data_IF_102476985887
#
_entry.id   IF_102476985887
#
_cell.length_a   1.000
_cell.length_b   1.000
_cell.length_c   1.000
_cell.angle_alpha   90.00
_cell.angle_beta   90.00
_cell.angle_gamma   90.00
#
_symmetry.space_group_name_H-M   'P 1'
#
loop_
_entity.id
_entity.type
_entity.pdbx_description
1 polymer ?
#
# COMPACT_ATOMS: atom_id res chain seq x y z
N UNK A 1 46.28 -34.58 -60.08
CA UNK A 1 47.36 -34.69 -59.46
C UNK A 1 48.45 -36.27 -59.50
N UNK A 2 49.57 -36.42 -60.06
CA UNK A 2 50.15 -37.55 -59.87
C UNK A 2 50.78 -38.35 -58.84
N UNK A 3 49.91 -37.92 -57.92
CA UNK A 3 49.47 -38.93 -56.64
C UNK A 3 47.52 -39.28 -56.37
N UNK A 4 47.44 -39.87 -57.19
CA UNK A 4 45.73 -40.01 -57.53
C UNK A 4 44.92 -39.12 -56.97
N UNK A 5 44.98 -38.08 -56.42
CA UNK A 5 44.20 -37.20 -55.88
C UNK A 5 43.63 -36.11 -57.04
N UNK A 6 42.17 -36.32 -57.07
CA UNK A 6 42.05 -35.35 -57.92
C UNK A 6 41.06 -34.13 -56.90
N UNK A 7 41.03 -32.86 -57.42
CA UNK A 7 40.00 -31.72 -56.84
C UNK A 7 39.54 -31.12 -57.75
N UNK A 8 38.18 -31.10 -57.82
CA UNK A 8 36.91 -30.44 -58.44
C UNK A 8 36.63 -29.42 -58.01
N UNK A 9 36.84 -27.64 -58.39
CA UNK A 9 35.55 -26.57 -58.16
C UNK A 9 34.42 -26.34 -58.79
N UNK A 10 33.18 -26.78 -58.37
CA UNK A 10 31.98 -26.82 -58.68
C UNK A 10 31.46 -25.31 -58.27
N UNK A 11 31.04 -24.38 -59.51
CA UNK A 11 30.63 -23.17 -59.35
C UNK A 11 29.22 -23.47 -59.67
N UNK A 12 28.55 -23.26 -58.87
CA UNK A 12 26.99 -22.75 -59.31
C UNK A 12 26.41 -21.66 -60.04
N UNK A 13 25.53 -21.46 -60.54
CA UNK A 13 25.00 -20.14 -61.25
C UNK A 13 24.09 -19.68 -60.24
N UNK A 14 24.10 -18.25 -60.14
CA UNK A 14 24.28 -17.63 -58.75
C UNK A 14 22.28 -16.63 -59.13
N UNK A 15 21.77 -18.13 -59.95
CA UNK A 15 20.18 -16.88 -60.28
C UNK A 15 19.42 -18.48 -59.37
N UNK A 16 18.73 -17.58 -58.39
CA UNK A 16 17.63 -18.13 -57.53
C UNK A 16 16.62 -19.60 -57.85
N UNK A 17 16.90 -20.44 -58.12
CA UNK A 17 15.76 -21.60 -58.67
C UNK A 17 14.32 -21.61 -58.38
N UNK A 18 13.37 -21.64 -59.60
CA UNK A 18 11.80 -21.76 -59.60
C UNK A 18 11.51 -22.88 -58.37
N UNK A 19 10.37 -22.51 -58.18
CA UNK A 19 10.37 -23.80 -56.72
C UNK A 19 10.13 -25.24 -57.04
N UNK A 20 10.59 -25.65 -56.83
CA UNK A 20 11.65 -27.25 -56.87
C UNK A 20 13.06 -27.53 -56.58
N UNK A 21 13.23 -28.73 -56.98
CA UNK A 21 13.35 -29.64 -55.57
C UNK A 21 14.12 -29.21 -54.32
N UNK A 22 13.73 -30.05 -53.20
CA UNK A 22 14.08 -29.78 -51.54
C UNK A 22 15.70 -29.96 -51.89
N UNK A 23 16.27 -29.16 -51.88
CA UNK A 23 17.97 -28.65 -52.19
C UNK A 23 18.44 -29.69 -50.75
N UNK A 24 18.35 -29.59 -50.01
CA UNK A 24 18.26 -30.35 -48.66
C UNK A 24 19.65 -31.61 -49.30
N UNK A 25 18.80 -31.94 -50.32
CA UNK A 25 19.56 -33.71 -50.67
C UNK A 25 20.29 -34.01 -51.96
N UNK A 26 20.71 -32.68 -52.36
CA UNK A 26 21.68 -32.93 -53.22
C UNK A 26 22.61 -33.44 -52.98
N UNK A 27 23.11 -34.65 -53.98
CA UNK A 27 24.49 -35.13 -53.93
C UNK A 27 25.73 -34.94 -54.90
N UNK A 28 26.70 -34.49 -54.90
CA UNK A 28 27.63 -34.73 -55.92
C UNK A 28 28.31 -35.67 -56.54
N UNK A 29 28.16 -36.00 -57.50
CA UNK A 29 28.33 -37.48 -57.78
C UNK A 29 29.15 -37.41 -58.82
N UNK A 30 30.32 -38.54 -58.70
CA UNK A 30 31.77 -38.89 -59.48
C UNK A 30 31.45 -39.57 -60.66
N UNK A 31 31.56 -39.23 -61.66
CA UNK A 31 31.06 -40.35 -63.25
C UNK A 31 32.73 -40.58 -63.44
N UNK A 32 33.19 -42.18 -64.17
CA UNK A 32 33.40 -42.36 -65.18
C UNK A 32 33.58 -41.89 -66.40
N UNK A 33 34.00 -42.77 -67.34
CA UNK A 33 33.94 -41.90 -68.88
C UNK A 33 32.73 -42.52 -69.69
N UNK A 34 32.29 -43.34 -68.96
CA UNK A 34 30.69 -44.36 -69.62
C UNK A 34 29.69 -43.70 -68.19
N UNK A 35 29.44 -42.42 -67.88
CA UNK A 35 28.51 -42.27 -67.03
C UNK A 35 28.33 -42.83 -66.11
N UNK A 36 29.27 -43.97 -65.56
CA UNK A 36 28.80 -44.73 -64.31
C UNK A 36 28.81 -43.68 -62.33
N UNK A 37 27.75 -44.06 -61.75
CA UNK A 37 28.56 -43.75 -60.83
C UNK A 37 30.11 -44.07 -60.07
N UNK A 38 30.78 -43.45 -59.56
CA UNK A 38 32.10 -43.82 -58.91
C UNK A 38 31.82 -43.82 -57.55
N UNK A 39 31.32 -42.62 -57.06
CA UNK A 39 31.43 -42.16 -56.03
C UNK A 39 30.52 -41.12 -55.27
N UNK A 40 29.45 -40.73 -54.54
CA UNK A 40 28.56 -39.80 -54.16
C UNK A 40 28.85 -39.01 -52.77
N UNK A 41 28.89 -37.77 -52.45
CA UNK A 41 29.05 -37.27 -51.37
C UNK A 41 28.00 -36.17 -51.09
N UNK A 42 27.35 -36.43 -50.12
CA UNK A 42 25.73 -35.06 -49.66
C UNK A 42 26.42 -33.37 -49.65
N UNK A 43 26.26 -32.74 -50.84
CA UNK A 43 26.42 -31.39 -50.79
C UNK A 43 25.44 -30.55 -50.32
N UNK A 44 25.68 -29.92 -48.61
CA UNK A 44 25.19 -29.13 -48.35
C UNK A 44 25.06 -27.29 -48.54
N UNK A 45 24.14 -27.14 -49.18
CA UNK A 45 23.99 -25.65 -49.80
C UNK A 45 24.09 -24.60 -48.27
N UNK A 46 25.11 -23.98 -47.94
CA UNK A 46 25.32 -23.44 -46.66
C UNK A 46 25.07 -21.96 -47.71
N UNK A 47 23.35 -21.47 -47.56
CA UNK A 47 23.67 -19.63 -47.58
C UNK A 47 24.49 -19.10 -46.96
N UNK A 48 24.81 -18.24 -47.19
CA UNK A 48 25.48 -17.20 -46.46
C UNK A 48 24.01 -16.09 -46.15
N UNK A 49 23.56 -16.49 -45.33
CA UNK A 49 22.92 -16.29 -44.49
C UNK A 49 23.53 -15.10 -43.45
N UNK A 50 23.11 -13.61 -43.53
CA UNK A 50 23.44 -12.68 -42.92
C UNK A 50 23.65 -13.17 -41.81
N UNK A 51 24.63 -13.14 -40.77
CA UNK A 51 24.77 -13.12 -39.39
C UNK A 51 23.22 -12.71 -38.55
N UNK A 52 22.53 -14.19 -37.91
CA UNK A 52 21.39 -13.38 -37.74
C UNK A 52 21.43 -12.20 -36.56
N UNK A 53 20.67 -11.03 -36.71
CA UNK A 53 20.96 -10.40 -35.87
C UNK A 53 21.03 -10.71 -33.88
N UNK A 54 21.76 -10.31 -33.69
CA UNK A 54 22.42 -10.93 -32.41
C UNK A 54 20.87 -10.74 -31.17
N UNK A 55 20.39 -11.93 -31.37
CA UNK A 55 20.02 -12.76 -29.58
C UNK A 55 18.65 -13.07 -29.57
N UNK A 56 18.56 -13.79 -28.88
CA UNK A 56 16.76 -13.74 -27.77
C UNK A 56 16.70 -12.62 -27.14
N UNK A 57 17.37 -11.21 -27.10
CA UNK A 57 16.67 -9.96 -26.89
C UNK A 57 15.48 -9.37 -27.28
N UNK A 58 16.01 -9.13 -28.64
CA UNK A 58 14.89 -8.33 -29.39
C UNK A 58 13.45 -9.03 -29.84
N UNK A 59 13.34 -10.40 -29.62
CA UNK A 59 12.06 -11.26 -29.76
C UNK A 59 11.91 -10.94 -28.46
N UNK A 60 11.78 -11.14 -27.48
CA UNK A 60 11.19 -11.15 -25.70
C UNK A 60 10.80 -9.77 -25.97
N UNK A 61 11.89 -8.69 -26.77
CA UNK A 61 11.80 -7.15 -26.47
C UNK A 61 9.99 -6.42 -27.38
N UNK A 62 9.96 -7.28 -28.74
CA UNK A 62 8.78 -7.43 -29.31
C UNK A 62 7.90 -7.84 -28.73
N UNK A 63 7.55 -8.99 -28.10
CA UNK A 63 6.50 -9.02 -27.23
C UNK A 63 6.10 -8.38 -25.81
N UNK A 64 7.33 -7.91 -25.03
CA UNK A 64 6.85 -6.63 -24.04
C UNK A 64 6.38 -5.69 -24.28
N UNK A 65 6.84 -4.74 -25.82
CA UNK A 65 6.63 -3.83 -26.28
C UNK A 65 5.25 -4.09 -26.24
N UNK A 66 4.63 -5.56 -27.23
CA UNK A 66 3.04 -5.24 -27.55
C UNK A 66 2.62 -5.39 -26.33
N UNK A 67 2.75 -6.11 -25.58
CA UNK A 67 1.87 -6.09 -24.23
C UNK A 67 2.01 -5.17 -22.90
N UNK A 68 3.05 -4.08 -23.09
CA UNK A 68 3.07 -2.43 -22.38
C UNK A 68 1.88 -1.58 -23.04
N UNK A 69 1.98 -1.62 -24.66
CA UNK A 69 1.51 -0.59 -25.45
C UNK A 69 -0.38 -1.20 -25.68
N UNK A 70 -0.31 -2.66 -25.37
CA UNK A 70 -1.87 -3.09 -25.45
C UNK A 70 -2.86 -1.69 -24.89
N UNK A 71 -3.75 -1.89 -25.28
CA UNK A 71 -5.05 -1.06 -25.44
C UNK A 71 -4.38 0.23 -24.98
N UNK A 72 -3.27 0.95 -24.87
CA UNK A 72 -2.87 1.93 -25.05
C UNK A 72 -2.13 3.01 -25.82
N UNK A 73 -1.98 2.48 -27.00
CA UNK A 73 -0.76 3.07 -28.45
C UNK A 73 -1.26 1.76 -29.58
N UNK A 74 -0.15 2.50 -30.46
CA UNK A 74 -0.47 1.85 -31.98
C UNK A 74 0.55 0.60 -31.28
N UNK A 75 -0.27 -0.79 -32.15
CA UNK A 75 0.46 -2.21 -32.14
C UNK A 75 0.80 -2.46 -33.41
N UNK A 76 0.22 -2.01 -34.80
CA UNK A 76 0.74 -1.92 -36.28
C UNK A 76 2.45 -2.00 -36.26
N UNK A 77 3.12 -1.04 -36.01
CA UNK A 77 4.22 -1.68 -36.32
C UNK A 77 4.91 -2.80 -36.10
N UNK A 78 4.20 -3.86 -34.85
CA UNK A 78 5.05 -4.56 -34.24
C UNK A 78 4.46 -6.13 -34.97
N UNK A 79 2.99 -5.65 -35.92
CA UNK A 79 2.59 -6.76 -36.33
C UNK A 79 3.25 -6.99 -37.53
N UNK A 80 3.53 -8.46 -37.83
CA UNK A 80 4.00 -8.83 -39.74
C UNK A 80 2.87 -8.37 -40.74
N UNK A 81 3.23 -8.11 -42.02
CA UNK A 81 2.48 -7.89 -43.25
C UNK A 81 1.62 -8.47 -42.65
N UNK A 82 1.11 -9.85 -42.68
CA UNK A 82 -0.27 -10.60 -42.78
C UNK A 82 -1.16 -10.36 -41.86
N UNK A 83 -0.46 -9.75 -40.67
CA UNK A 83 -1.94 -9.78 -39.43
C UNK A 83 -2.14 -8.13 -39.91
N UNK A 84 -0.81 -7.23 -39.81
CA UNK A 84 -1.27 -5.74 -40.40
C UNK A 84 -2.38 -5.68 -41.47
N UNK A 85 -2.42 -6.02 -42.66
CA UNK A 85 -3.14 -5.97 -43.38
C UNK A 85 -5.31 -6.64 -42.86
N UNK A 86 -5.18 -7.52 -42.01
CA UNK A 86 -6.21 -7.98 -41.46
C UNK A 86 -6.61 -6.56 -40.53
N UNK A 87 -5.92 -5.91 -39.97
CA UNK A 87 -6.21 -4.86 -38.98
C UNK A 87 -6.35 -3.68 -39.85
N UNK A 88 -5.92 -3.29 -41.06
CA UNK A 88 -6.18 -2.42 -41.98
C UNK A 88 -7.69 -2.51 -43.21
N UNK A 89 -7.65 -3.93 -42.67
CA UNK A 89 -9.39 -4.24 -43.49
C UNK A 89 -10.60 -4.00 -42.39
N UNK A 90 -10.39 -4.02 -41.13
CA UNK A 90 -10.94 -3.26 -40.57
C UNK A 90 -11.41 -4.14 -39.21
N UNK A 91 -10.16 -5.64 -39.04
CA UNK A 91 -10.84 -6.67 -38.13
C UNK A 91 -10.09 -5.55 -36.85
N UNK A 92 -10.83 -5.60 -35.69
CA UNK A 92 -10.16 -5.87 -34.40
C UNK A 92 -8.83 -6.13 -34.10
N UNK A 93 -7.76 -5.41 -33.38
CA UNK A 93 -6.39 -5.63 -33.55
C UNK A 93 -6.47 -6.62 -32.44
N UNK A 94 -7.42 -7.29 -31.23
CA UNK A 94 -7.54 -7.80 -30.61
C UNK A 94 -7.91 -9.67 -30.54
N UNK A 95 -8.98 -9.46 -32.04
CA UNK A 95 -9.35 -10.50 -32.56
C UNK A 95 -8.22 -11.00 -33.48
N UNK A 96 -7.25 -10.23 -34.03
CA UNK A 96 -6.17 -10.88 -34.82
C UNK A 96 -4.94 -11.23 -34.36
N UNK A 97 -4.78 -10.69 -32.93
CA UNK A 97 -3.96 -11.62 -32.09
C UNK A 97 -4.18 -12.12 -30.97
N UNK A 98 -5.69 -12.48 -30.70
CA UNK A 98 -6.47 -13.31 -29.90
C UNK A 98 -6.37 -12.99 -28.82
N UNK A 99 -6.07 -11.31 -28.31
CA UNK A 99 -6.28 -11.31 -26.46
C UNK A 99 -6.89 -10.67 -26.54
N UNK A 100 -7.15 -10.78 -24.87
CA UNK A 100 -8.91 -10.30 -24.42
C UNK A 100 -8.88 -8.97 -24.52
N UNK A 101 -10.09 -8.12 -24.69
CA UNK A 101 -10.24 -6.60 -25.70
C UNK A 101 -9.84 -5.39 -24.32
N UNK A 102 -10.17 -6.19 -23.35
CA UNK A 102 -10.22 -5.20 -21.83
C UNK A 102 -9.09 -5.82 -20.92
N UNK A 103 -8.26 -4.92 -20.32
CA UNK A 103 -6.84 -4.53 -19.30
C UNK A 103 -6.01 -5.45 -19.72
N UNK A 104 -4.44 -4.62 -19.20
CA UNK A 104 -3.27 -4.86 -19.38
C UNK A 104 -2.86 -6.20 -18.65
N UNK A 105 -3.17 -7.25 -19.28
CA UNK A 105 -2.25 -8.28 -18.43
C UNK A 105 -1.00 -7.93 -17.80
N UNK A 106 -1.24 -8.93 -16.63
CA UNK A 106 0.34 -9.40 -15.94
C UNK A 106 0.61 -10.16 -17.23
N UNK A 107 2.04 -9.95 -17.26
CA UNK A 107 2.62 -11.27 -18.17
C UNK A 107 3.59 -11.58 -17.47
N UNK A 108 4.77 -12.68 -18.41
CA UNK A 108 5.64 -13.18 -18.14
C UNK A 108 6.35 -14.25 -19.97
N UNK A 109 7.39 -13.49 -20.22
CA UNK A 109 7.64 -14.35 -21.32
C UNK A 109 8.90 -15.40 -21.19
N UNK A 110 8.42 -16.53 -21.78
CA UNK A 110 9.61 -17.70 -21.85
C UNK A 110 10.83 -17.68 -22.79
N UNK A 111 11.07 -18.25 -22.72
CA UNK A 111 12.94 -18.35 -23.96
C UNK A 111 12.12 -18.77 -24.91
N UNK A 112 12.63 -17.86 -26.60
CA UNK A 112 12.48 -18.10 -27.88
C UNK A 112 13.09 -19.56 -27.91
N UNK A 113 11.93 -20.08 -29.32
CA UNK A 113 12.13 -21.54 -29.39
C UNK A 113 12.35 -21.75 -30.83
N UNK A 114 13.45 -21.58 -31.33
CA UNK A 114 13.69 -21.17 -33.00
C UNK A 114 13.21 -22.20 -33.96
N UNK A 115 12.20 -21.97 -34.48
CA UNK A 115 11.32 -23.39 -35.90
C UNK A 115 12.40 -23.67 -36.25
N UNK A 116 11.90 -25.08 -36.34
CA UNK A 116 12.90 -26.11 -36.95
C UNK A 116 12.92 -26.59 -38.25
N UNK A 117 14.48 -25.51 -39.25
CA UNK A 117 14.18 -25.69 -40.64
C UNK A 117 13.84 -24.55 -41.41
N UNK A 118 13.76 -23.15 -40.04
CA UNK A 118 13.39 -21.74 -40.57
C UNK A 118 13.82 -20.89 -39.43
N UNK A 119 15.20 -20.02 -39.27
CA UNK A 119 15.63 -19.46 -38.67
C UNK A 119 15.23 -18.18 -38.51
N UNK A 120 14.44 -17.63 -39.90
CA UNK A 120 13.66 -16.67 -39.58
C UNK A 120 12.10 -16.59 -39.10
N UNK A 121 11.61 -17.66 -38.24
CA UNK A 121 10.71 -17.84 -37.26
C UNK A 121 11.04 -18.19 -35.79
N UNK A 122 10.45 -17.92 -34.94
CA UNK A 122 10.50 -17.94 -33.87
C UNK A 122 9.74 -18.39 -32.86
N UNK A 123 9.14 -19.29 -31.91
CA UNK A 123 8.33 -19.15 -30.90
C UNK A 123 8.41 -18.74 -29.44
N UNK A 124 7.72 -18.03 -29.21
CA UNK A 124 7.52 -17.98 -27.60
C UNK A 124 6.29 -17.92 -27.06
N UNK A 125 6.55 -18.59 -25.42
CA UNK A 125 5.45 -18.52 -25.05
C UNK A 125 4.99 -17.42 -23.87
N UNK A 126 4.29 -17.20 -23.61
CA UNK A 126 3.78 -15.95 -22.55
C UNK A 126 2.68 -16.55 -21.69
N UNK A 127 2.87 -16.12 -20.26
CA UNK A 127 1.69 -15.99 -19.64
C UNK A 127 1.34 -14.88 -19.29
N UNK A 128 -0.17 -14.65 -19.48
CA UNK A 128 -0.96 -13.28 -19.69
C UNK A 128 -1.71 -13.63 -18.06
N UNK A 129 -2.42 -12.84 -16.92
CA UNK A 129 -2.38 -12.76 -15.93
C UNK A 129 -3.59 -12.32 -15.87
N UNK A 130 -4.89 -12.10 -16.21
CA UNK A 130 -5.90 -11.48 -16.37
C UNK A 130 -6.78 -11.70 -14.95
N UNK A 131 -7.47 -10.36 -14.50
CA UNK A 131 -8.28 -10.42 -13.44
C UNK A 131 -9.30 -11.82 -12.69
N UNK A 132 -9.58 -12.39 -13.82
CA UNK A 132 -10.50 -14.29 -13.29
C UNK A 132 -9.97 -15.08 -14.19
N UNK A 133 -9.16 -15.11 -15.00
CA UNK A 133 -7.97 -16.08 -15.54
C UNK A 133 -7.01 -16.03 -16.06
N UNK A 134 -6.04 -16.69 -16.17
CA UNK A 134 -4.82 -16.72 -16.78
C UNK A 134 -4.19 -17.68 -18.35
N UNK A 135 -4.10 -16.86 -19.29
CA UNK A 135 -4.22 -17.37 -20.52
C UNK A 135 -2.44 -17.46 -20.53
N UNK A 136 -2.04 -18.85 -21.23
CA UNK A 136 -0.94 -19.14 -21.26
C UNK A 136 -1.06 -19.47 -22.90
N UNK A 137 -0.36 -18.49 -24.01
CA UNK A 137 0.01 -18.17 -25.20
C UNK A 137 0.74 -18.32 -25.93
N UNK A 138 0.93 -18.86 -26.84
CA UNK A 138 2.34 -19.07 -27.43
C UNK A 138 2.36 -18.15 -29.09
N UNK A 139 3.24 -17.05 -28.91
CA UNK A 139 3.61 -16.50 -30.23
C UNK A 139 4.49 -16.86 -31.40
N UNK A 140 4.13 -16.64 -32.59
CA UNK A 140 4.94 -16.71 -33.48
C UNK A 140 5.85 -14.87 -34.44
N UNK A 141 6.70 -15.24 -34.17
CA UNK A 141 7.42 -13.78 -34.91
C UNK A 141 8.47 -14.39 -35.78
N UNK A 142 8.32 -13.53 -36.94
CA UNK A 142 8.87 -13.48 -37.95
C UNK A 142 9.89 -12.36 -38.20
N UNK A 143 11.50 -12.59 -38.88
CA UNK A 143 11.93 -11.33 -39.08
C UNK A 143 11.76 -11.10 -40.49
N UNK A 144 10.74 -9.29 -40.51
CA UNK A 144 10.55 -8.71 -41.75
C UNK A 144 11.24 -7.40 -41.80
N UNK A 145 11.75 -7.11 -43.08
CA UNK A 145 13.20 -6.19 -42.71
C UNK A 145 14.34 -5.73 -41.84
N UNK A 146 14.51 -6.98 -41.06
CA UNK A 146 15.48 -7.00 -40.58
C UNK A 146 14.82 -6.83 -38.90
N UNK A 147 13.92 -6.72 -39.02
CA UNK A 147 12.91 -6.26 -37.52
C UNK A 147 12.02 -7.58 -37.16
N UNK A 148 12.09 -8.20 -36.07
CA UNK A 148 11.06 -9.57 -35.37
C UNK A 148 9.61 -8.99 -35.24
N UNK A 149 8.52 -9.63 -36.25
CA UNK A 149 7.09 -8.81 -36.12
C UNK A 149 6.33 -10.17 -35.43
N UNK A 150 5.41 -10.08 -35.14
CA UNK A 150 4.24 -11.17 -34.69
C UNK A 150 3.54 -11.14 -35.29
N UNK A 151 3.86 -12.69 -36.35
CA UNK A 151 3.07 -13.15 -37.60
C UNK A 151 2.01 -14.04 -36.94
N UNK A 152 1.86 -14.81 -35.73
CA UNK A 152 0.55 -15.41 -34.94
C UNK A 152 0.50 -15.37 -33.62
N UNK A 153 -0.06 -15.43 -32.98
CA UNK A 153 -0.74 -15.78 -31.42
C UNK A 153 -1.59 -16.99 -31.22
N UNK A 154 -1.25 -18.10 -30.77
CA UNK A 154 -2.61 -19.00 -30.16
C UNK A 154 -2.39 -19.12 -28.99
N UNK A 155 -3.69 -19.54 -27.99
CA UNK A 155 -4.21 -19.86 -26.96
C UNK A 155 -3.57 -21.02 -26.83
N UNK A 156 -3.12 -21.75 -25.45
CA UNK A 156 -2.50 -23.02 -25.22
C UNK A 156 -3.26 -23.56 -24.50
N UNK A 157 -3.59 -22.54 -23.61
CA UNK A 157 -4.37 -23.04 -22.04
C UNK A 157 -4.81 -21.89 -21.76
N UNK A 158 -6.17 -22.10 -20.73
CA UNK A 158 -6.86 -21.11 -20.14
C UNK A 158 -7.17 -21.62 -18.91
N UNK A 159 -6.44 -21.02 -18.01
CA UNK A 159 -6.58 -21.60 -16.14
C UNK A 159 -7.74 -20.35 -15.52
N UNK A 160 -8.46 -20.74 -15.74
CA UNK A 160 -9.79 -20.00 -14.35
C UNK A 160 -8.88 -19.90 -13.32
N UNK A 161 -9.28 -18.42 -12.99
CA UNK A 161 -8.81 -17.93 -11.56
C UNK A 161 -10.14 -18.59 -10.63
N UNK A 162 -9.59 -19.30 -9.58
CA UNK A 162 -11.10 -19.09 -8.71
C UNK A 162 -11.18 -17.88 -8.55
N UNK A 163 -12.74 -17.84 -8.56
CA UNK A 163 -13.99 -17.12 -8.66
C UNK A 163 -13.40 -16.04 -7.03
N UNK A 164 -12.79 -14.92 -7.02
CA UNK A 164 -12.50 -13.92 -5.95
C UNK A 164 -13.76 -14.20 -4.75
N UNK A 165 -12.99 -14.95 -3.81
CA UNK A 165 -13.77 -15.20 -2.40
C UNK A 165 -14.56 -13.75 -2.61
N UNK A 166 -16.13 -13.69 -2.19
CA UNK A 166 -16.63 -12.53 -2.03
C UNK A 166 -16.01 -11.78 -1.33
N UNK A 167 -15.94 -10.15 -1.65
CA UNK A 167 -14.49 -9.50 -1.54
C UNK A 167 -14.76 -9.60 0.30
N UNK A 168 -14.89 -9.61 1.20
CA UNK A 168 -14.95 -9.38 2.50
C UNK A 168 -14.06 -8.13 3.07
N UNK A 169 -14.66 -7.27 3.80
CA UNK A 169 -13.93 -6.16 4.58
C UNK A 169 -14.04 -6.11 6.50
N UNK A 170 -13.21 -6.11 6.74
CA UNK A 170 -13.17 -5.59 8.43
C UNK A 170 -12.46 -4.32 8.70
N UNK A 171 -12.81 -4.16 10.10
CA UNK A 171 -12.66 -2.56 10.75
C UNK A 171 -11.62 -3.35 12.21
N UNK A 172 -10.49 -2.53 12.32
CA UNK A 172 -9.98 -2.54 13.53
C UNK A 172 -9.95 -1.06 14.38
N UNK A 173 -10.02 -0.27 15.40
CA UNK A 173 -11.67 -1.22 16.12
C UNK A 173 -12.66 -1.40 15.34
N UNK A 174 -13.66 -1.69 15.56
CA UNK A 174 -15.29 -1.76 14.98
C UNK A 174 -16.07 -0.69 15.21
N UNK A 175 -15.83 -0.09 16.51
CA UNK A 175 -16.46 1.05 16.69
C UNK A 175 -15.45 2.64 17.47
N UNK A 176 -16.27 3.43 17.44
CA UNK A 176 -15.37 4.44 17.51
C UNK A 176 -16.12 6.00 17.57
N UNK A 177 -15.92 7.27 17.84
CA UNK A 177 -16.48 8.49 17.71
C UNK A 177 -15.77 9.48 16.56
N UNK A 178 -15.94 9.87 16.58
CA UNK A 178 -15.19 11.02 15.39
C UNK A 178 -14.05 11.10 15.84
N UNK A 179 -13.14 11.50 15.10
CA UNK A 179 -11.80 11.58 15.11
C UNK A 179 -10.63 10.21 15.66
N UNK A 180 -11.74 9.03 15.71
CA UNK A 180 -11.22 7.36 15.98
C UNK A 180 -9.66 7.34 14.78
N UNK A 181 -9.21 6.80 15.11
CA UNK A 181 -8.22 6.04 13.69
C UNK A 181 -8.81 4.84 13.47
N UNK A 182 -9.34 4.20 12.54
CA UNK A 182 -9.69 3.19 11.99
C UNK A 182 -8.56 2.18 10.78
N UNK A 183 -8.32 1.05 11.41
CA UNK A 183 -7.63 0.59 10.36
C UNK A 183 -8.57 -0.56 9.67
N UNK A 184 -8.82 0.07 8.10
CA UNK A 184 -9.87 -1.39 7.39
C UNK A 184 -8.84 -1.87 6.65
N UNK A 185 -9.42 -3.32 6.43
CA UNK A 185 -8.66 -4.21 5.39
C UNK A 185 -9.61 -5.19 4.60
N UNK A 186 -9.75 -5.70 3.54
CA UNK A 186 -10.48 -6.51 2.90
C UNK A 186 -9.49 -7.73 2.94
N UNK A 187 -10.29 -8.91 2.29
CA UNK A 187 -9.55 -9.60 1.28
C UNK A 187 -10.67 -10.18 -0.06
N UNK A 188 -10.25 -11.11 -1.04
CA UNK A 188 -11.25 -11.39 -1.94
C UNK A 188 -11.25 -10.45 -3.27
N UNK A 189 -10.30 -9.36 -2.95
CA UNK A 189 -10.74 -8.06 -4.21
C UNK A 189 -9.58 -8.62 -5.47
N UNK A 190 -10.18 -7.64 -6.50
CA UNK A 190 -9.73 -8.37 -8.06
C UNK A 190 -7.94 -7.63 -7.89
N UNK A 191 -6.93 -8.15 -7.76
CA UNK A 191 -5.43 -8.02 -7.71
C UNK A 191 -4.74 -6.39 -8.63
N UNK A 192 -3.94 -5.99 -7.55
CA UNK A 192 -3.94 -4.93 -8.98
C UNK A 192 -4.82 -3.70 -9.08
N UNK A 193 -5.96 -3.72 -8.40
CA UNK A 193 -6.75 -2.63 -8.35
C UNK A 193 -7.11 -1.59 -7.14
N UNK A 194 -7.47 -0.62 -7.40
CA UNK A 194 -7.79 0.15 -6.26
C UNK A 194 -9.30 0.07 -5.83
N UNK A 195 -9.29 -0.13 -4.12
CA UNK A 195 -10.14 0.31 -3.35
C UNK A 195 -10.65 1.88 -2.52
N UNK A 196 -11.86 1.94 -2.55
CA UNK A 196 -12.19 3.43 -1.96
C UNK A 196 -12.98 2.60 -0.67
N UNK A 197 -12.31 3.49 0.54
CA UNK A 197 -13.81 3.58 1.65
C UNK A 197 -14.70 4.19 1.83
N UNK A 198 -15.70 4.23 1.79
CA UNK A 198 -16.57 5.54 1.95
C UNK A 198 -17.86 4.99 2.92
N UNK A 199 -18.66 6.02 3.75
CA UNK A 199 -19.48 5.63 4.87
C UNK A 199 -20.80 5.56 4.16
N UNK A 200 -21.59 4.81 4.25
CA UNK A 200 -22.40 4.62 3.41
C UNK A 200 -24.30 4.36 4.43
N UNK A 201 -25.18 5.16 3.77
CA UNK A 201 -26.66 5.11 4.06
C UNK A 201 -27.71 5.70 3.11
N UNK A 202 -28.44 4.97 2.66
CA UNK A 202 -28.33 3.39 1.91
C UNK A 202 -27.84 3.59 0.45
N UNK A 203 -27.52 4.55 -0.19
CA UNK A 203 -26.95 4.70 -1.05
C UNK A 203 -25.22 5.43 -0.40
N UNK A 204 -24.15 4.67 -1.07
CA UNK A 204 -22.81 5.30 -0.64
C UNK A 204 -22.51 6.33 -1.19
N UNK A 205 -22.99 7.46 -1.15
CA UNK A 205 -22.59 9.02 -1.72
C UNK A 205 -21.05 9.61 -1.11
N UNK A 206 -20.68 9.34 -0.12
CA UNK A 206 -19.80 9.57 0.81
C UNK A 206 -18.47 10.14 0.14
N UNK A 207 -18.21 10.75 0.96
CA UNK A 207 -16.62 11.34 0.37
C UNK A 207 -15.58 10.55 0.74
N UNK A 208 -14.78 9.91 -0.13
CA UNK A 208 -13.61 8.95 0.05
C UNK A 208 -12.50 9.19 1.44
N UNK A 209 -13.23 8.67 2.25
CA UNK A 209 -12.13 8.21 3.86
C UNK A 209 -11.12 7.80 3.40
N UNK A 210 -10.64 6.74 2.69
CA UNK A 210 -9.03 6.70 2.94
C UNK A 210 -9.23 5.59 1.32
N UNK A 211 -7.83 5.21 0.88
CA UNK A 211 -7.96 4.47 -0.94
C UNK A 211 -7.01 3.39 -0.43
N UNK A 212 -6.95 1.74 -0.64
CA UNK A 212 -6.12 1.32 -0.26
C UNK A 212 -5.50 0.40 -1.51
N UNK A 213 -4.42 0.03 -2.48
CA UNK A 213 -4.40 -1.00 -3.16
C UNK A 213 -4.50 -2.39 -2.89
N UNK A 214 -4.72 -3.45 -4.54
CA UNK A 214 -5.22 -4.64 -3.73
C UNK A 214 -4.01 -5.70 -4.43
N UNK A 215 -2.97 -6.08 -3.52
CA UNK A 215 -2.20 -6.84 -3.53
C UNK A 215 -1.93 -8.19 -4.48
N UNK A 216 -1.20 -8.82 -4.92
CA UNK A 216 -1.36 -9.76 -5.61
C UNK A 216 -2.03 -11.08 -4.82
N UNK A 217 -1.82 -11.30 -3.87
CA UNK A 217 -2.93 -11.92 -2.95
C UNK A 217 -4.79 -11.62 -2.70
N UNK A 218 -4.99 -10.21 -3.57
CA UNK A 218 -6.23 -10.04 -3.45
C UNK A 218 -6.34 -9.49 -2.35
N UNK A 219 -5.44 -8.83 -1.33
CA UNK A 219 -5.62 -8.02 0.49
C UNK A 219 -5.41 -6.82 -0.09
N UNK A 220 -5.70 -6.17 1.38
CA UNK A 220 -5.64 -4.61 1.06
C UNK A 220 -5.89 -4.29 2.33
N UNK A 221 -4.70 -3.01 3.12
CA UNK A 221 -5.21 -2.45 3.96
C UNK A 221 -4.84 -0.63 4.07
N UNK A 222 -5.42 0.03 4.63
CA UNK A 222 -5.70 1.53 4.79
C UNK A 222 -5.96 1.68 5.87
N UNK A 223 -5.73 3.20 6.73
CA UNK A 223 -6.27 3.77 7.78
C UNK A 223 -6.71 5.30 7.54
N UNK A 224 -7.68 5.35 8.08
CA UNK A 224 -8.57 6.97 7.80
C UNK A 224 -8.96 7.27 9.08
N UNK A 225 -9.41 8.41 9.38
CA UNK A 225 -9.72 9.04 10.61
C UNK A 225 -11.19 9.40 9.80
N UNK A 226 -11.97 9.04 10.82
CA UNK A 226 -13.73 8.88 11.02
C UNK A 226 -13.95 10.42 11.22
N UNK A 227 -14.95 10.98 10.60
CA UNK A 227 -15.27 12.50 10.32
C UNK A 227 -16.56 11.83 11.57
N UNK A 228 -16.68 13.91 11.77
CA UNK A 228 -17.89 14.22 12.42
C UNK A 228 -18.84 14.11 11.70
N UNK A 229 -18.95 14.57 10.77
CA UNK A 229 -20.06 15.00 9.50
C UNK A 229 -19.61 13.87 8.27
N UNK A 230 -21.41 13.48 7.69
CA UNK A 230 -21.34 13.23 6.69
C UNK A 230 -21.56 14.66 5.05
N UNK A 231 -21.06 13.93 4.32
CA UNK A 231 -20.49 15.09 2.99
C UNK A 231 -21.98 16.14 2.86
N UNK A 232 -23.09 15.78 3.05
CA UNK A 232 -23.80 16.63 3.22
C UNK A 232 -23.78 17.57 4.20
N UNK A 233 -23.03 18.09 4.91
CA UNK A 233 -22.92 18.42 6.49
C UNK A 233 -23.09 18.21 7.77
N UNK A 234 -24.46 17.39 7.51
CA UNK A 234 -25.16 16.69 8.62
C UNK A 234 -24.12 16.07 9.71
N UNK A 235 -24.64 16.18 10.91
CA UNK A 235 -23.55 15.40 11.91
C UNK A 235 -23.57 13.60 11.77
N UNK A 236 -22.89 12.62 12.02
CA UNK A 236 -23.37 11.17 11.88
C UNK A 236 -23.84 10.78 12.82
N UNK A 237 -24.94 9.88 12.52
CA UNK A 237 -26.07 9.57 13.78
C UNK A 237 -25.31 8.41 14.38
N UNK A 238 -25.37 9.07 15.93
CA UNK A 238 -25.17 7.80 16.77
C UNK A 238 -25.81 6.22 16.56
N UNK A 239 -24.96 5.15 16.47
CA UNK A 239 -25.32 3.68 16.00
C UNK A 239 -25.09 3.35 15.11
N UNK A 240 -25.26 2.42 14.45
CA UNK A 240 -24.22 1.30 13.58
C UNK A 240 -24.83 2.08 12.54
N UNK A 241 -23.82 2.57 11.57
CA UNK A 241 -23.47 2.56 10.56
C UNK A 241 -22.84 1.69 9.96
N UNK A 242 -23.03 1.35 7.86
CA UNK A 242 -21.96 0.87 7.26
C UNK A 242 -21.20 1.86 6.68
N UNK A 243 -19.59 1.03 6.44
CA UNK A 243 -18.71 1.65 5.39
C UNK A 243 -18.68 0.39 4.55
N UNK A 244 -18.14 0.92 3.27
CA UNK A 244 -18.13 0.33 1.98
C UNK A 244 -17.24 0.01 1.19
N UNK A 245 -16.35 -0.59 0.88
CA UNK A 245 -15.59 -0.99 0.05
C UNK A 245 -16.02 -0.77 -1.48
N UNK A 246 -15.33 -0.16 -2.38
CA UNK A 246 -15.79 0.08 -3.56
C UNK A 246 -14.66 0.19 -4.58
N UNK A 247 -14.74 -0.31 -5.94
CA UNK A 247 -13.81 0.08 -7.08
C UNK A 247 -14.02 1.29 -7.56
N UNK A 248 -13.02 1.92 -8.40
CA UNK A 248 -12.68 3.29 -9.23
C UNK A 248 -14.12 3.55 -10.01
N UNK A 249 -15.22 2.31 -10.56
CA UNK A 249 -16.06 2.75 -10.93
C UNK A 249 -18.11 2.89 -9.67
N UNK A 250 -17.42 3.46 -8.71
CA UNK A 250 -18.32 3.31 -7.53
C UNK A 250 -19.02 2.35 -7.50
N UNK A 251 -18.85 0.89 -7.75
CA UNK A 251 -19.80 -0.13 -7.55
C UNK A 251 -19.37 -0.31 -6.17
N UNK A 252 -20.41 -0.86 -5.58
CA UNK A 252 -20.34 -1.76 -3.58
C UNK A 252 -19.66 -3.41 -3.72
N UNK A 253 -18.35 -3.50 -3.14
CA UNK A 253 -17.76 -4.65 -3.30
C UNK A 253 -17.50 -5.28 -1.81
N UNK A 254 -17.89 -4.78 -1.12
CA UNK A 254 -18.03 -4.90 0.48
C UNK A 254 -18.60 -4.03 0.71
N UNK A 255 -19.44 -4.56 2.49
CA UNK A 255 -19.45 -3.67 3.44
C UNK A 255 -19.45 -4.26 4.97
N UNK A 256 -19.37 -3.54 6.10
CA UNK A 256 -19.52 -3.83 7.25
C UNK A 256 -20.04 -2.94 7.86
N UNK A 257 -20.29 -3.41 8.98
CA UNK A 257 -21.37 -2.58 10.14
C UNK A 257 -19.99 -2.19 11.02
N UNK A 258 -19.82 -0.61 11.14
CA UNK A 258 -19.11 0.21 12.62
C UNK A 258 -20.51 0.88 13.37
N UNK A 259 -19.76 0.78 14.73
CA UNK A 259 -20.79 1.46 15.70
C UNK A 259 -19.88 2.58 15.79
N UNK A 260 -20.50 4.18 15.19
CA UNK A 260 -20.59 4.97 15.62
C UNK A 260 -21.02 5.66 16.85
N UNK A 261 -20.17 6.46 17.31
CA UNK A 261 -20.95 7.19 18.37
C UNK A 261 -21.05 8.82 18.56
N UNK A 262 -21.93 9.22 18.72
CA UNK A 262 -22.22 10.85 18.67
C UNK A 262 -21.00 11.72 19.54
N UNK A 263 -20.24 12.89 19.00
CA UNK A 263 -19.67 13.35 20.13
C UNK A 263 -20.92 14.31 20.98
N UNK A 264 -22.00 14.66 19.79
CA UNK A 264 -22.73 15.48 20.15
C UNK A 264 -23.95 14.56 20.92
N UNK A 265 -24.04 14.40 22.44
CA UNK A 265 -25.49 13.90 22.95
C UNK A 265 -24.84 12.40 24.43
N UNK A 266 -23.92 12.43 24.47
CA UNK A 266 -23.15 11.98 25.91
C UNK A 266 -23.78 13.65 26.69
N UNK A 267 -24.91 13.14 27.73
CA UNK A 267 -24.68 14.18 28.70
C UNK A 267 -23.57 13.87 29.07
N UNK A 268 -22.38 14.79 29.88
CA UNK A 268 -21.22 14.63 29.99
C UNK A 268 -21.24 13.26 30.90
N UNK A 269 -20.47 12.72 30.94
CA UNK A 269 -20.59 11.03 31.35
C UNK A 269 -20.40 11.19 32.90
N UNK A 270 -21.75 11.17 33.50
CA UNK A 270 -21.57 11.04 34.96
C UNK A 270 -20.61 10.51 35.62
N UNK A 271 -20.02 11.59 35.77
CA UNK A 271 -18.02 10.91 36.31
C UNK A 271 -18.57 9.95 36.92
N UNK A 272 -17.94 8.94 36.86
CA UNK A 272 -17.87 7.88 38.10
C UNK A 272 -17.60 8.51 39.12
N UNK A 273 -18.21 8.59 39.90
CA UNK A 273 -17.87 9.12 41.39
C UNK A 273 -16.44 9.00 41.76
N UNK A 274 -15.68 9.49 42.03
CA UNK A 274 -14.74 8.73 42.10
C UNK A 274 -14.71 8.51 43.58
N UNK A 275 -14.73 7.13 43.92
CA UNK A 275 -15.00 6.71 45.12
C UNK A 275 -13.98 6.17 46.03
N UNK A 276 -12.88 7.05 45.56
CA UNK A 276 -11.88 6.78 46.33
C UNK A 276 -10.90 8.13 46.52
N UNK A 277 -12.05 9.28 46.45
CA UNK A 277 -11.24 10.58 47.02
C UNK A 277 -10.57 11.68 46.02
N UNK A 278 -10.80 11.14 44.73
CA UNK A 278 -10.08 12.06 43.71
C UNK A 278 -11.43 12.65 43.36
N UNK A 279 -11.29 13.76 42.20
CA UNK A 279 -12.21 15.01 41.80
C UNK A 279 -11.45 15.61 40.44
N UNK A 280 -12.46 15.47 39.40
CA UNK A 280 -12.37 16.33 38.27
C UNK A 280 -11.93 17.71 38.43
N UNK A 281 -11.15 18.37 37.95
CA UNK A 281 -10.65 19.82 37.93
C UNK A 281 -11.09 20.00 36.26
N UNK A 282 -10.53 20.01 35.37
CA UNK A 282 -10.27 20.63 34.14
C UNK A 282 -10.77 18.93 33.18
N UNK A 283 -10.99 19.10 32.08
CA UNK A 283 -11.11 18.09 30.98
C UNK A 283 -10.99 19.11 29.60
N UNK A 284 -9.96 18.60 28.76
CA UNK A 284 -9.53 19.28 27.76
C UNK A 284 -8.35 18.77 26.81
N UNK A 285 -7.89 18.76 25.66
CA UNK A 285 -6.92 18.06 25.21
C UNK A 285 -5.71 19.36 25.47
N UNK A 286 -4.98 18.65 26.59
CA UNK A 286 -3.81 20.12 27.10
C UNK A 286 -2.86 19.52 26.58
N UNK A 287 -2.21 18.41 25.93
CA UNK A 287 -1.12 18.10 24.72
C UNK A 287 -1.85 18.42 23.17
N UNK A 288 -2.85 18.93 22.37
CA UNK A 288 -2.76 19.51 21.15
C UNK A 288 -2.85 17.86 20.39
N UNK A 289 -3.18 16.59 21.32
CA UNK A 289 -3.19 15.53 20.33
C UNK A 289 -4.20 15.19 20.06
N UNK A 290 -5.62 15.75 19.85
CA UNK A 290 -6.92 15.24 19.41
C UNK A 290 -7.53 14.50 20.46
N UNK A 291 -6.86 14.52 21.23
CA UNK A 291 -7.46 13.32 22.70
C UNK A 291 -7.48 14.36 24.00
N UNK A 292 -9.03 13.98 24.61
CA UNK A 292 -9.27 14.81 25.86
C UNK A 292 -9.23 14.31 27.14
N UNK A 293 -7.74 15.16 27.52
CA UNK A 293 -7.77 14.75 28.99
C UNK A 293 -8.39 15.14 30.03
N UNK A 294 -8.42 14.42 31.33
CA UNK A 294 -9.13 15.03 32.58
C UNK A 294 -8.13 14.70 33.92
N UNK A 295 -7.74 16.48 34.25
CA UNK A 295 -7.15 16.32 35.24
C UNK A 295 -8.15 16.64 36.51
N UNK A 296 -7.63 15.49 37.46
CA UNK A 296 -7.88 14.96 38.93
C UNK A 296 -7.14 15.59 40.02
N UNK A 297 -7.97 15.31 40.80
CA UNK A 297 -6.75 16.17 41.98
C UNK A 297 -7.68 15.32 43.16
N UNK A 298 -6.67 15.04 44.12
CA UNK A 298 -7.32 14.63 45.06
C UNK A 298 -7.53 15.60 46.63
N UNK A 299 -8.28 16.55 46.60
CA UNK A 299 -7.99 18.45 48.32
C UNK A 299 -7.42 17.10 49.27
N UNK A 300 -6.91 18.57 49.99
CA UNK A 300 -6.23 18.52 51.09
C UNK A 300 -6.63 19.59 52.04
N UNK A 301 -6.72 18.77 53.30
CA UNK A 301 -7.40 19.65 54.41
C UNK A 301 -6.30 20.89 55.27
N UNK A 302 -5.22 20.56 54.27
CA UNK A 302 -3.99 21.49 54.62
C UNK A 302 -4.18 22.82 54.31
N UNK A 303 -4.61 24.08 55.05
CA UNK A 303 -4.30 25.21 54.53
C UNK A 303 -3.20 25.90 53.78
N UNK A 304 -3.30 26.19 52.68
CA UNK A 304 -2.05 27.29 51.85
C UNK A 304 -1.77 28.42 53.12
N UNK A 305 -0.25 28.51 53.93
CA UNK A 305 -0.01 29.50 54.23
C UNK A 305 0.50 30.65 52.91
N UNK A 306 1.45 30.26 52.48
CA UNK A 306 2.27 30.50 51.11
C UNK A 306 1.08 30.53 50.06
N UNK A 307 1.48 31.47 49.09
CA UNK A 307 0.92 32.02 47.33
C UNK A 307 2.00 31.93 46.74
N UNK A 308 1.50 31.66 45.30
CA UNK A 308 2.33 31.81 44.03
C UNK A 308 3.03 33.36 44.17
N UNK A 309 2.44 34.25 44.96
CA UNK A 309 3.38 35.80 44.65
C UNK A 309 2.29 36.45 43.71
N UNK A 310 1.71 35.72 43.35
CA UNK A 310 0.70 36.01 41.71
C UNK A 310 -0.91 36.09 42.39
N UNK A 311 -1.73 37.27 42.23
CA UNK A 311 -2.95 37.24 42.79
C UNK A 311 -3.78 36.87 42.03
N UNK A 312 -3.45 36.42 40.30
CA UNK A 312 -4.40 35.80 39.84
C UNK A 312 -4.57 34.45 40.17
N UNK A 313 -3.30 33.81 40.05
CA UNK A 313 -2.61 32.40 40.48
C UNK A 313 -3.35 32.44 41.84
N UNK A 314 -3.13 32.92 42.80
CA UNK A 314 -3.51 32.55 44.13
C UNK A 314 -4.62 32.54 44.41
N UNK A 315 -5.98 33.48 43.70
CA UNK A 315 -6.86 33.74 43.78
C UNK A 315 -7.86 32.33 43.53
N UNK A 316 -7.27 31.98 42.22
CA UNK A 316 -7.76 30.33 41.58
C UNK A 316 -7.40 29.02 42.22
N UNK A 317 -6.58 29.37 43.33
CA UNK A 317 -5.60 28.18 43.99
C UNK A 317 -6.32 27.39 44.51
N UNK A 318 -6.42 25.87 44.83
CA UNK A 318 -6.81 25.06 45.61
C UNK A 318 -5.49 24.15 46.54
N UNK A 319 -6.22 23.89 47.40
CA UNK A 319 -5.08 22.84 48.15
C UNK A 319 -5.46 21.21 47.62
N UNK A 320 -3.93 20.83 47.52
CA UNK A 320 -4.48 19.35 46.83
C UNK A 320 -3.47 18.25 47.50
N UNK A 321 -3.96 16.51 47.84
CA UNK A 321 -2.79 16.02 48.29
C UNK A 321 -1.87 15.26 46.99
N UNK A 322 -3.07 15.28 46.02
CA UNK A 322 -2.39 14.36 44.28
C UNK A 322 -2.98 15.22 43.30
N UNK A 323 -2.21 15.11 42.22
CA UNK A 323 -2.66 15.52 40.73
C UNK A 323 -2.48 14.93 40.33
N UNK A 324 -3.34 14.10 39.30
CA UNK A 324 -3.44 13.03 37.96
C UNK A 324 -3.74 13.58 36.81
N UNK A 325 -3.30 13.63 35.55
CA UNK A 325 -3.48 13.81 33.92
C UNK A 325 -3.85 12.64 33.22
N UNK A 326 -4.96 12.33 32.96
CA UNK A 326 -5.11 11.17 32.44
C UNK A 326 -5.63 11.12 30.77
N UNK A 327 -5.38 10.26 30.30
CA UNK A 327 -5.99 10.51 28.77
C UNK A 327 -6.67 9.38 28.61
N UNK A 328 -7.79 8.90 27.97
CA UNK A 328 -8.52 7.83 27.57
C UNK A 328 -7.69 6.90 26.47
N UNK A 329 -7.86 5.90 26.60
CA UNK A 329 -6.76 4.65 25.48
C UNK A 329 -7.95 3.85 25.40
N UNK A 330 -7.02 3.36 24.30
CA UNK A 330 -8.08 1.96 23.74
C UNK A 330 -7.39 0.33 24.87
N UNK A 331 -6.99 0.94 25.99
CA UNK A 331 -6.81 -0.15 26.97
C UNK A 331 -7.10 0.61 28.17
N UNK A 332 -8.27 1.40 28.06
CA UNK A 332 -8.86 2.42 29.47
C UNK A 332 -7.70 3.31 29.73
N UNK A 333 -8.36 4.30 30.53
CA UNK A 333 -7.24 5.65 30.90
C UNK A 333 -5.94 5.10 31.59
N UNK A 334 -5.15 6.13 30.67
CA UNK A 334 -3.46 6.21 31.24
C UNK A 334 -3.01 7.06 32.14
N UNK A 335 -2.12 7.52 32.54
CA UNK A 335 -1.69 8.52 33.05
C UNK A 335 -0.39 9.03 32.41
N UNK A 336 -0.79 10.37 32.17
CA UNK A 336 0.57 11.13 31.42
C UNK A 336 1.30 11.79 32.53
N UNK A 337 0.20 12.30 33.94
CA UNK A 337 0.89 12.92 34.48
C UNK A 337 0.44 12.66 35.92
N UNK A 338 1.77 11.83 37.05
CA UNK A 338 1.06 11.72 38.34
C UNK A 338 1.79 12.74 39.40
N UNK A 339 1.30 13.57 40.14
CA UNK A 339 1.67 13.93 41.28
C UNK A 339 1.24 13.72 42.99
N UNK A 340 2.39 13.55 43.46
CA UNK A 340 1.97 13.07 45.07
C UNK A 340 3.06 13.29 46.01
N UNK A 341 3.20 13.33 47.45
CA UNK A 341 4.04 14.07 47.96
C UNK A 341 5.37 13.17 47.84
N UNK A 342 6.02 12.21 47.23
CA UNK A 342 6.79 11.94 46.62
C UNK A 342 8.21 12.82 45.31
N UNK A 343 6.61 13.07 44.49
CA UNK A 343 7.25 13.81 43.29
C UNK A 343 6.26 13.80 42.23
N UNK A 344 6.71 14.30 41.54
CA UNK A 344 6.03 14.16 39.94
C UNK A 344 6.59 13.77 39.20
N UNK A 345 5.66 12.56 38.11
CA UNK A 345 6.35 11.90 37.18
C UNK A 345 5.77 11.83 36.12
N UNK A 346 5.96 11.81 35.30
CA UNK A 346 5.23 11.99 33.47
C UNK A 346 5.30 10.54 33.08
N UNK A 347 5.48 10.43 31.66
CA UNK A 347 4.94 8.90 31.50
C UNK A 347 6.31 8.32 30.76
N UNK A 348 7.09 9.13 31.01
CA UNK A 348 8.47 8.79 30.66
C UNK A 348 9.61 8.99 31.54
N UNK A 349 9.29 8.87 32.70
CA UNK A 349 9.90 9.10 33.97
C UNK A 349 9.80 10.27 34.98
N UNK A 350 10.25 10.44 36.06
CA UNK A 350 10.16 11.12 37.08
C UNK A 350 10.72 12.60 36.56
N UNK A 351 10.06 13.60 36.65
CA UNK A 351 10.57 15.15 36.43
C UNK A 351 10.82 16.20 37.67
N UNK A 352 10.23 15.62 38.57
CA UNK A 352 10.21 15.94 40.31
C UNK A 352 10.82 15.59 41.21
N UNK A 353 11.62 15.76 42.08
CA UNK A 353 11.45 14.98 43.75
C UNK A 353 11.26 15.84 44.74
N UNK A 354 10.42 15.94 45.75
CA UNK A 354 9.96 16.80 46.51
C UNK A 354 10.64 15.60 48.42
N UNK A 355 10.86 14.19 47.75
CA UNK A 355 11.50 14.01 48.94
C UNK A 355 13.31 14.49 49.41
N UNK A 356 13.42 14.77 50.26
CA UNK A 356 14.45 15.08 50.63
C UNK A 356 15.24 14.45 52.11
N UNK A 357 16.83 14.68 52.08
CA UNK A 357 17.46 14.31 53.30
C UNK A 357 16.54 14.85 54.34
N UNK A 358 16.55 15.96 54.81
CA UNK A 358 15.88 16.88 55.36
C UNK A 358 14.31 16.69 55.43
N UNK A 359 13.24 16.26 54.49
CA UNK A 359 12.53 16.04 54.33
C UNK A 359 11.96 14.67 53.73
N UNK A 360 11.92 13.54 54.33
CA UNK A 360 12.04 12.10 53.92
C UNK A 360 10.70 11.69 53.17
N UNK A 361 9.38 12.54 53.86
CA UNK A 361 8.13 12.28 53.71
C UNK A 361 7.77 13.19 52.33
N UNK A 362 8.68 14.15 51.69
CA UNK A 362 8.01 15.15 50.33
C UNK A 362 7.64 16.17 50.83
N UNK A 363 6.38 16.21 49.85
CA UNK A 363 4.92 16.97 50.30
C UNK A 363 4.10 16.94 51.21
N UNK A 364 3.32 17.56 51.95
CA UNK A 364 2.17 17.23 52.66
C UNK A 364 1.04 17.42 51.88
N UNK A 365 1.06 18.55 51.18
CA UNK A 365 0.18 18.74 50.57
C UNK A 365 0.73 19.73 48.70
N UNK A 366 -0.11 20.57 48.47
CA UNK A 366 0.22 21.17 46.88
C UNK A 366 -1.16 22.26 46.92
N UNK A 367 -0.38 23.67 46.70
CA UNK A 367 -1.29 24.56 46.15
C UNK A 367 -1.27 24.59 44.84
N UNK A 368 -2.41 24.58 43.84
CA UNK A 368 -2.58 24.01 42.99
C UNK A 368 -3.17 24.81 42.06
N UNK A 369 -3.10 25.46 40.97
CA UNK A 369 -3.58 26.46 40.20
C UNK A 369 -3.56 26.27 38.65
N UNK A 370 -4.35 26.55 37.60
CA UNK A 370 -4.41 26.31 36.46
C UNK A 370 -3.91 27.73 35.66
N UNK A 371 -3.12 28.09 35.17
CA UNK A 371 -2.77 28.40 32.92
C UNK A 371 -3.73 29.05 33.11
N UNK A 372 -3.75 30.48 32.74
CA UNK A 372 -4.91 30.89 31.56
C UNK A 372 -4.30 31.05 30.34
N UNK A 373 -4.61 30.25 29.45
CA UNK A 373 -4.32 30.38 27.74
C UNK A 373 -2.77 29.49 27.58
N UNK A 374 -2.04 30.12 26.43
CA UNK A 374 -1.12 28.98 26.34
C UNK A 374 0.10 29.30 26.89
N UNK A 375 0.28 29.16 28.31
CA UNK A 375 0.89 29.22 28.94
C UNK A 375 1.62 27.87 29.77
N UNK A 376 1.99 27.46 30.93
CA UNK A 376 1.74 26.22 31.46
C UNK A 376 0.52 25.86 31.66
N UNK A 377 0.14 24.28 31.82
CA UNK A 377 -1.44 24.12 32.14
C UNK A 377 -1.52 24.00 33.71
N UNK A 378 -0.60 23.50 34.55
CA UNK A 378 -0.42 23.77 36.02
C UNK A 378 0.36 24.17 36.45
N UNK A 379 0.25 25.06 37.75
CA UNK A 379 0.95 25.82 38.65
C UNK A 379 0.80 24.82 39.87
N UNK A 380 2.08 24.29 40.56
CA UNK A 380 2.12 23.67 41.79
C UNK A 380 3.27 24.10 42.89
N UNK A 381 2.83 24.74 44.10
CA UNK A 381 4.14 24.83 45.30
C UNK A 381 3.28 23.95 45.79
N UNK A 382 4.64 23.24 46.52
CA UNK A 382 4.84 22.03 47.31
C UNK A 382 4.71 22.57 49.28
N UNK A 383 3.69 22.13 49.76
CA UNK A 383 3.91 22.59 50.93
C UNK A 383 3.91 21.44 52.34
N UNK A 384 4.56 22.29 53.38
CA UNK A 384 4.25 21.28 54.55
C UNK A 384 3.32 20.71 55.54
N UNK A 385 3.53 20.29 56.08
CA UNK A 385 2.17 19.75 57.12
C UNK A 385 1.61 20.96 57.43
N UNK A 386 2.28 22.30 57.77
CA UNK A 386 2.19 23.70 58.49
C UNK A 386 1.42 24.35 57.33
N UNK A 387 1.30 24.10 55.79
CA UNK A 387 0.91 24.71 54.82
C UNK A 387 1.73 25.71 54.19
N UNK A 388 3.39 25.71 54.76
CA UNK A 388 4.17 26.55 54.22
C UNK A 388 4.83 26.02 53.12
N UNK A 389 5.62 26.85 52.16
CA UNK A 389 5.85 26.18 51.15
C UNK A 389 7.43 26.17 50.90
N UNK A 390 8.18 25.03 51.26
CA UNK A 390 9.52 24.56 51.21
C UNK A 390 10.43 24.51 49.89
N UNK A 391 9.92 24.90 48.88
CA UNK A 391 10.15 25.05 47.48
C UNK A 391 9.80 25.91 46.60
N UNK A 392 10.42 26.28 45.51
CA UNK A 392 9.50 27.11 44.37
C UNK A 392 8.35 26.36 43.61
N UNK A 393 7.62 27.14 43.28
CA UNK A 393 6.70 27.06 42.43
C UNK A 393 7.29 26.00 40.90
N UNK A 394 6.45 24.74 40.76
CA UNK A 394 6.50 24.02 39.77
C UNK A 394 5.90 24.80 38.31
N UNK A 395 6.03 24.71 37.37
CA UNK A 395 5.02 25.00 36.11
C UNK A 395 5.35 24.12 35.53
N UNK A 396 4.05 22.99 35.05
CA UNK A 396 4.21 22.10 34.72
C UNK A 396 3.20 22.40 33.05
N UNK A 397 3.92 22.06 32.20
CA UNK A 397 3.61 22.01 30.61
C UNK A 397 3.67 21.02 29.93
N UNK A 398 2.97 20.36 28.90
CA UNK A 398 3.62 19.47 27.73
C UNK A 398 4.85 19.99 26.68
N UNK A 399 5.59 19.17 26.47
CA UNK A 399 6.70 19.34 26.02
C UNK A 399 6.61 18.27 24.60
N UNK A 400 5.80 19.02 23.82
CA UNK A 400 5.81 18.48 22.12
C UNK A 400 7.10 17.63 21.50
N UNK A 401 8.48 17.87 22.04
CA UNK A 401 9.65 17.12 21.71
C UNK A 401 9.86 15.99 22.13
N UNK A 402 9.40 16.10 23.63
CA UNK A 402 9.79 15.00 24.42
C UNK A 402 8.42 14.04 24.05
N UNK A 403 6.92 14.60 23.94
CA UNK A 403 5.84 13.48 24.26
C UNK A 403 5.59 13.24 25.09
N UNK A 404 5.98 14.67 26.45
CA UNK A 404 5.67 13.62 28.02
C UNK A 404 5.43 15.61 28.67
N UNK A 405 4.78 15.48 29.79
CA UNK A 405 4.78 17.05 30.77
C UNK A 405 6.10 17.00 31.09
N UNK A 406 6.44 18.27 31.54
CA UNK A 406 7.91 18.59 31.98
C UNK A 406 7.59 19.90 33.00
N UNK A 407 8.62 19.71 33.33
CA UNK A 407 8.48 21.32 34.79
C UNK A 407 9.03 22.75 33.76
N UNK A 408 8.48 23.36 33.22
CA UNK A 408 9.25 24.64 32.56
C UNK A 408 9.90 25.16 33.07
N UNK A 409 11.05 26.04 32.91
CA UNK A 409 12.00 27.12 33.09
C UNK A 409 11.80 28.24 33.81
#
# INVERSE_FOLDING_TARGET
>A
NAGGEWQAQVVLPNTQPSPGPDWSKMLVIALDDGDKALASAPFGYIFDAQPPPQGPPATVTTISTLLDVWGKGDVLPLLASNLRQEVEAGRPVHQVIGLAPQGSPSYSIGNPVPMSGNPNTVYIEATLGYATYTDVRQFALVLENGAWKIAHSQLVSTTQQPAPPNPIIGFSPREGTAGTTVSAFGSGYAPGTAVAIRLGLPQPVGDVLATGNVDANGRWSANFVLPDRLPSGDPIPAGQIRLVAMNERNEALASAPFTFYAVDNQPAPATPAPDNGWQVSHSGDFNGDGLVETLLYRPSAISPRDGFGDGELDANAIAVSAVQVQQEGAHGPWSLLTIDGSGANASDGVIATFASDARPQGAAAFRMALGSGSGPLLYLLPLDENGNAFTQALQISWDETAHAYRVGQ
#
